data_IF_821181449013
#
_entry.id   IF_821181449013
#
_cell.length_a   1.000
_cell.length_b   1.000
_cell.length_c   1.000
_cell.angle_alpha   90.00
_cell.angle_beta   90.00
_cell.angle_gamma   90.00
#
_symmetry.space_group_name_H-M   'P 1'
#
loop_
_entity.id
_entity.type
_entity.pdbx_description
1 polymer ?
#
# COMPACT_ATOMS: atom_id res chain seq x y z
N UNK A 1 -1.94 -7.54 -7.95
CA UNK A 1 -1.98 -6.02 -8.04
C UNK A 1 -0.86 -6.06 -9.66
N UNK A 2 0.46 -6.35 -9.48
CA UNK A 2 1.24 -5.98 -10.52
C UNK A 2 0.84 -7.06 -11.73
N UNK A 3 -0.03 -7.96 -11.74
CA UNK A 3 -0.15 -8.70 -13.21
C UNK A 3 -1.41 -7.87 -13.88
N UNK A 4 -2.14 -7.24 -12.77
CA UNK A 4 -3.34 -5.90 -13.86
C UNK A 4 -2.78 -4.84 -14.21
N UNK A 5 -1.54 -4.70 -13.81
CA UNK A 5 -0.80 -3.11 -14.41
C UNK A 5 0.23 -3.44 -15.70
N UNK A 6 0.59 -5.15 -15.23
CA UNK A 6 1.41 -5.82 -16.52
C UNK A 6 0.11 -5.77 -18.31
N UNK A 7 -1.09 -6.32 -17.74
CA UNK A 7 -2.13 -5.86 -18.42
C UNK A 7 -2.15 -4.79 -18.78
N UNK A 8 -2.72 -3.62 -17.98
CA UNK A 8 -2.90 -2.26 -18.84
C UNK A 8 -1.43 -1.60 -19.50
N UNK A 9 -0.56 -2.13 -19.36
CA UNK A 9 0.40 -1.66 -19.90
C UNK A 9 0.41 -0.36 -19.51
N UNK A 10 1.90 0.44 -19.92
CA UNK A 10 1.98 1.91 -19.99
C UNK A 10 1.26 2.84 -20.03
N UNK A 11 0.39 2.82 -21.12
CA UNK A 11 -0.64 3.44 -21.59
C UNK A 11 -1.87 3.76 -20.99
N UNK A 12 -2.04 2.65 -20.25
CA UNK A 12 -3.56 2.66 -19.19
C UNK A 12 -2.90 3.05 -18.10
N UNK A 13 -1.98 2.17 -17.30
CA UNK A 13 -1.41 2.51 -16.08
C UNK A 13 -1.98 3.30 -15.17
N UNK A 14 -1.25 4.75 -15.73
CA UNK A 14 -1.48 5.94 -14.73
C UNK A 14 -3.29 6.56 -15.48
N UNK A 15 -3.96 5.86 -16.13
CA UNK A 15 -4.88 6.29 -16.36
C UNK A 15 -6.00 6.39 -15.24
N UNK A 16 -7.02 7.31 -14.75
CA UNK A 16 -8.05 7.45 -14.08
C UNK A 16 -9.18 7.08 -15.00
N UNK A 17 -10.32 5.59 -14.75
CA UNK A 17 -11.53 5.64 -15.61
C UNK A 17 -12.32 6.71 -14.77
N UNK A 18 -13.27 6.97 -15.74
CA UNK A 18 -14.33 8.35 -15.51
C UNK A 18 -15.73 7.67 -14.30
N UNK A 19 -15.22 7.70 -13.12
CA UNK A 19 -15.76 7.25 -12.28
C UNK A 19 -15.40 8.60 -11.22
N UNK A 20 -16.02 8.98 -10.73
CA UNK A 20 -16.01 10.00 -9.25
C UNK A 20 -15.18 9.47 -7.94
N UNK A 21 -13.91 9.58 -7.76
CA UNK A 21 -13.45 8.92 -6.93
C UNK A 21 -12.68 8.13 -7.18
N UNK A 22 -12.54 7.50 -8.07
CA UNK A 22 -11.28 6.46 -8.93
C UNK A 22 -10.15 6.67 -8.71
N UNK A 23 -9.35 5.71 -8.52
CA UNK A 23 -7.79 6.01 -8.73
C UNK A 23 -7.17 5.10 -9.97
N UNK A 24 -5.68 5.90 -10.29
CA UNK A 24 -5.10 4.84 -11.30
C UNK A 24 -4.22 3.55 -10.81
N UNK A 25 -4.13 2.66 -11.51
CA UNK A 25 -3.74 1.77 -10.75
C UNK A 25 -2.18 1.71 -10.36
N UNK A 26 -1.71 2.65 -10.92
CA UNK A 26 0.04 2.94 -10.57
C UNK A 26 -0.14 3.97 -9.49
N UNK A 27 -1.29 4.63 -9.21
CA UNK A 27 -1.67 5.24 -8.11
C UNK A 27 -2.06 4.46 -6.52
N UNK A 28 -2.59 3.36 -7.12
CA UNK A 28 -3.03 3.00 -5.80
C UNK A 28 -2.07 1.47 -5.56
N UNK A 29 -0.99 0.95 -6.36
CA UNK A 29 0.21 0.11 -5.97
C UNK A 29 1.01 1.28 -5.15
N UNK A 30 1.19 2.44 -5.69
CA UNK A 30 1.90 3.54 -4.90
C UNK A 30 1.66 3.53 -3.59
N UNK A 31 0.23 3.79 -3.36
CA UNK A 31 -0.05 4.10 -2.13
C UNK A 31 -0.20 3.22 -1.44
N UNK A 32 -0.10 1.60 -1.38
CA UNK A 32 -0.09 0.14 -1.22
C UNK A 32 1.29 0.34 -0.42
N UNK A 33 2.17 0.95 -1.22
CA UNK A 33 3.88 0.78 -0.63
C UNK A 33 3.40 1.65 0.91
N UNK A 34 3.21 3.15 0.42
CA UNK A 34 2.73 3.75 1.18
C UNK A 34 2.69 3.27 2.58
N UNK A 35 1.22 2.41 2.27
CA UNK A 35 0.52 1.73 3.65
C UNK A 35 2.00 1.19 4.49
N UNK A 36 2.81 0.09 3.49
CA UNK A 36 3.48 -0.67 4.20
C UNK A 36 4.95 -0.16 4.84
N UNK A 37 5.48 1.44 4.53
CA UNK A 37 6.16 1.98 5.08
C UNK A 37 5.22 2.67 6.54
N UNK A 38 4.39 3.12 6.42
CA UNK A 38 3.60 3.52 7.36
C UNK A 38 3.71 2.96 8.82
N UNK A 39 2.96 1.45 8.15
CA UNK A 39 2.77 0.84 8.97
C UNK A 39 3.40 -1.02 9.50
N UNK A 40 4.62 -1.16 8.43
CA UNK A 40 5.45 -2.14 8.77
C UNK A 40 6.82 -0.72 9.00
N UNK A 41 7.01 0.00 8.38
CA UNK A 41 8.35 0.88 8.53
C UNK A 41 8.24 1.54 9.96
N UNK A 42 7.42 2.14 10.26
CA UNK A 42 6.82 3.28 11.66
C UNK A 42 6.48 2.44 12.52
N UNK A 43 5.66 2.00 12.35
CA UNK A 43 4.41 1.68 13.59
C UNK A 43 4.99 0.54 14.05
N UNK A 44 6.01 -0.62 12.84
CA UNK A 44 6.35 -2.14 13.56
C UNK A 44 7.73 -2.01 14.22
N UNK A 45 9.07 -1.33 12.60
CA UNK A 45 10.23 -1.56 12.70
C UNK A 45 10.46 -0.13 13.77
N UNK A 46 9.80 0.71 13.78
CA UNK A 46 10.21 2.28 14.51
C UNK A 46 11.02 3.21 13.91
N UNK A 47 10.77 2.77 12.08
CA UNK A 47 11.57 3.47 11.62
C UNK A 47 10.80 4.87 12.15
N UNK A 48 11.93 6.13 11.48
CA UNK A 48 11.43 7.46 11.04
C UNK A 48 10.98 7.71 9.82
N UNK A 49 9.72 7.58 9.18
CA UNK A 49 8.89 7.69 7.97
C UNK A 49 8.85 9.54 7.78
N UNK A 50 9.20 9.67 6.84
CA UNK A 50 8.74 11.39 5.95
C UNK A 50 7.35 10.43 5.28
N UNK A 51 6.14 11.11 5.51
CA UNK A 51 5.32 10.58 3.82
C UNK A 51 4.34 11.29 3.51
N UNK A 52 4.23 12.04 2.20
CA UNK A 52 3.53 12.44 1.64
C UNK A 52 1.90 11.57 1.26
N UNK A 53 1.18 11.38 1.58
CA UNK A 53 0.15 10.85 0.98
C UNK A 53 -0.57 11.15 0.37
N UNK A 54 -0.97 12.57 -0.04
CA UNK A 54 -1.27 12.83 -1.10
C UNK A 54 -0.87 12.82 -2.04
N UNK A 55 0.51 12.78 -2.61
CA UNK A 55 1.38 12.57 -3.51
C UNK A 55 1.13 10.76 -4.00
N UNK A 56 0.90 10.17 -3.32
CA UNK A 56 0.96 8.48 -3.61
C UNK A 56 -0.68 8.61 -4.98
N UNK A 57 -1.33 9.47 -4.71
CA UNK A 57 -2.69 9.32 -5.25
C UNK A 57 -2.85 10.30 -6.61
N UNK A 58 -1.41 10.72 -7.00
CA UNK A 58 -1.16 11.46 -8.41
C UNK A 58 0.13 11.18 -8.79
N UNK A 59 0.86 9.52 -8.35
CA UNK A 59 1.73 9.20 -8.74
C UNK A 59 1.16 8.46 -9.94
N UNK A 60 2.46 8.82 -10.97
CA UNK A 60 2.13 8.31 -12.37
C UNK A 60 3.77 8.13 -12.82
N UNK A 61 4.01 7.04 -13.53
CA UNK A 61 4.98 6.31 -14.23
C UNK A 61 4.97 5.25 -15.04
N UNK A 62 6.11 4.52 -15.07
CA UNK A 62 5.80 3.38 -16.12
C UNK A 62 5.98 1.70 -15.37
N UNK A 63 5.43 0.73 -15.87
CA UNK A 63 5.36 -0.53 -14.90
C UNK A 63 6.59 -0.94 -14.67
N UNK A 64 8.08 -0.37 -15.16
CA UNK A 64 9.30 -1.09 -15.00
C UNK A 64 9.61 -0.10 -13.91
N UNK A 65 9.28 1.46 -13.66
CA UNK A 65 9.34 2.09 -12.68
C UNK A 65 8.52 1.36 -11.02
N UNK A 66 7.14 0.99 -11.19
CA UNK A 66 6.35 0.16 -10.51
C UNK A 66 6.98 -1.04 -10.11
N UNK A 67 7.21 -2.01 -11.32
CA UNK A 67 8.33 -2.84 -10.59
C UNK A 67 9.35 -3.04 -9.45
N UNK A 68 10.02 -1.82 -9.95
CA UNK A 68 11.41 -1.62 -9.06
C UNK A 68 10.83 -1.05 -7.74
N UNK A 69 9.93 -0.51 -7.32
CA UNK A 69 9.29 0.06 -6.44
C UNK A 69 8.78 -0.65 -5.58
N UNK A 70 8.22 -1.85 -6.41
CA UNK A 70 7.01 -3.15 -5.64
C UNK A 70 8.16 -3.78 -4.87
N UNK A 71 9.38 -4.46 -5.52
CA UNK A 71 10.63 -5.29 -5.19
C UNK A 71 11.20 -4.70 -4.18
N UNK A 72 11.52 -3.17 -4.34
CA UNK A 72 12.25 -2.79 -3.08
C UNK A 72 11.30 -2.52 -1.96
N UNK A 73 10.28 -2.25 -2.01
CA UNK A 73 9.69 -2.22 -0.89
C UNK A 73 9.09 -3.53 -0.35
N UNK A 74 9.08 -4.73 -0.98
CA UNK A 74 9.21 -6.13 -0.63
C UNK A 74 10.50 -6.47 -0.01
N UNK A 75 11.36 -6.17 -0.51
CA UNK A 75 12.90 -6.41 0.44
C UNK A 75 12.49 -5.41 1.99
N UNK A 76 11.83 -4.36 1.68
CA UNK A 76 12.49 -3.24 3.20
C UNK A 76 11.19 -4.21 3.88
N UNK A 77 10.00 -4.46 3.59
CA UNK A 77 8.91 -5.27 4.33
C UNK A 77 9.21 -6.26 5.19
N UNK A 78 10.72 -7.37 4.57
CA UNK A 78 11.03 -8.25 5.23
C UNK A 78 12.21 -8.05 6.29
N UNK A 79 12.83 -6.76 6.08
CA UNK A 79 13.73 -5.77 6.91
C UNK A 79 13.01 -5.45 8.51
N UNK A 80 11.73 -4.62 7.94
CA UNK A 80 10.81 -4.07 9.29
C UNK A 80 10.37 -4.91 10.05
N UNK A 81 10.03 -6.09 8.94
CA UNK A 81 9.27 -7.41 9.91
C UNK A 81 10.73 -8.25 10.99
N UNK A 82 11.82 -8.56 10.60
CA UNK A 82 12.69 -9.42 11.20
C UNK A 82 12.99 -8.78 12.52
N UNK A 83 12.24 -8.20 13.06
CA UNK A 83 12.45 -8.03 14.77
C UNK A 83 10.93 -7.82 15.30
N UNK A 84 10.36 -8.61 14.47
CA UNK A 84 8.78 -8.66 14.60
C UNK A 84 8.38 -9.23 15.99
N UNK A 85 7.38 -8.93 16.64
CA UNK A 85 6.83 -9.67 18.08
C UNK A 85 5.57 -9.53 18.34
N UNK A 86 4.97 -10.76 18.08
CA UNK A 86 3.57 -11.05 18.14
C UNK A 86 3.15 -10.43 19.57
N UNK A 87 1.61 -10.10 19.60
CA UNK A 87 1.38 -9.74 21.12
C UNK A 87 2.44 -8.19 21.75
N UNK A 88 3.15 -7.52 21.26
CA UNK A 88 3.97 -6.55 21.54
C UNK A 88 3.61 -5.26 21.41
N UNK A 89 3.53 -4.19 21.87
CA UNK A 89 3.21 -3.27 21.56
C UNK A 89 3.80 -2.56 20.39
N UNK A 90 3.52 -1.79 19.45
CA UNK A 90 3.93 -1.23 18.42
C UNK A 90 5.05 0.25 18.72
N UNK A 91 6.56 -0.21 17.90
CA UNK A 91 7.72 0.99 18.42
C UNK A 91 7.62 2.05 17.51
N UNK A 92 6.70 2.30 17.19
CA UNK A 92 6.33 4.13 16.20
C UNK A 92 4.53 3.64 16.78
N UNK A 93 4.43 4.99 15.97
CA UNK A 93 2.83 5.57 16.49
C UNK A 93 1.88 4.95 15.55
N UNK A 94 0.75 4.24 16.41
CA UNK A 94 -0.43 3.77 15.26
C UNK A 94 -1.70 4.27 16.53
N UNK A 95 -1.99 5.35 15.09
CA UNK A 95 -3.24 5.94 15.18
C UNK A 95 -4.51 4.65 15.82
N UNK A 96 -5.63 5.08 16.27
CA UNK A 96 -6.84 4.20 16.58
C UNK A 96 -7.71 5.06 15.32
N UNK A 97 -8.75 3.72 15.14
CA UNK A 97 -9.90 4.38 14.08
C UNK A 97 -11.00 3.73 15.09
N UNK A 98 -12.28 3.85 14.73
CA UNK A 98 -13.51 3.92 15.61
C UNK A 98 -13.28 2.48 15.00
N UNK A 99 -13.49 1.50 16.43
CA UNK A 99 -13.73 -0.03 16.27
C UNK A 99 -12.45 -1.00 16.41
N UNK A 100 -11.70 -0.35 16.25
CA UNK A 100 -9.91 -1.07 16.94
C UNK A 100 -10.16 -1.44 18.17
N UNK A 101 -9.73 -2.72 18.21
CA UNK A 101 -9.84 -3.63 20.04
C UNK A 101 -8.84 -2.12 20.75
N UNK A 102 -8.83 -2.25 21.96
CA UNK A 102 -8.52 -1.44 23.14
C UNK A 102 -6.98 -1.56 22.97
N UNK A 103 -6.28 -2.63 23.13
CA UNK A 103 -4.85 -2.75 22.80
C UNK A 103 -4.58 -2.84 21.10
N UNK A 104 -3.92 -1.87 21.02
CA UNK A 104 -3.11 -2.40 19.24
C UNK A 104 -1.81 -2.83 19.51
N UNK A 105 -1.42 -4.14 19.14
CA UNK A 105 -0.27 -4.69 19.58
C UNK A 105 0.54 -4.50 17.62
N UNK A 106 1.66 -5.07 17.48
CA UNK A 106 2.41 -5.41 16.31
C UNK A 106 1.34 -6.19 15.48
N UNK A 107 0.97 -7.65 16.15
CA UNK A 107 0.42 -8.20 15.05
C UNK A 107 -1.01 -7.95 14.78
N UNK A 108 -1.89 -6.71 15.27
CA UNK A 108 -2.74 -6.19 14.63
C UNK A 108 -2.30 -5.24 13.19
N UNK A 109 -1.67 -4.42 13.78
CA UNK A 109 -0.82 -3.65 12.52
C UNK A 109 -0.84 -4.42 11.55
N UNK A 110 -0.01 -5.67 11.69
CA UNK A 110 0.45 -6.81 10.81
C UNK A 110 -0.81 -7.11 9.73
N UNK A 111 -1.91 -7.31 10.39
CA UNK A 111 -3.14 -8.15 9.73
C UNK A 111 -3.79 -6.63 9.01
N UNK A 112 -3.93 -5.22 10.02
CA UNK A 112 -4.51 -4.53 9.30
C UNK A 112 -3.41 -3.87 8.04
N UNK A 113 -2.29 -3.34 7.57
CA UNK A 113 -1.61 -3.86 6.39
C UNK A 113 -2.11 -4.62 5.51
N UNK A 114 -2.20 -6.34 5.94
CA UNK A 114 -2.83 -7.48 4.69
C UNK A 114 -3.95 -7.03 4.38
N UNK A 115 -4.95 -6.45 5.10
CA UNK A 115 -6.59 -5.92 4.98
C UNK A 115 -6.33 -4.66 3.83
N UNK A 116 -5.64 -4.09 4.27
CA UNK A 116 -5.17 -2.74 3.29
C UNK A 116 -5.00 -2.87 2.26
N UNK A 117 -3.77 -4.16 1.87
CA UNK A 117 -3.73 -3.97 0.52
C UNK A 117 -4.70 -5.03 -0.28
N UNK A 118 -5.49 -6.00 0.30
CA UNK A 118 -6.92 -6.71 -0.18
C UNK A 118 -7.53 -5.80 -0.59
N UNK A 119 -8.11 -4.66 0.24
CA UNK A 119 -9.09 -3.97 0.18
C UNK A 119 -8.59 -2.78 -1.36
N UNK A 120 -6.98 -3.00 -1.83
CA UNK A 120 -6.69 -1.99 -2.66
C UNK A 120 -6.46 -2.93 -3.95
N UNK A 121 -6.55 -4.36 -3.93
CA UNK A 121 -6.71 -5.02 -5.04
C UNK A 121 -8.03 -5.08 -5.47
N UNK A 122 -9.01 -5.01 -4.73
CA UNK A 122 -10.38 -5.08 -5.30
C UNK A 122 -10.71 -3.59 -5.94
N UNK A 123 -10.08 -2.43 -5.55
CA UNK A 123 -9.75 -1.12 -6.26
C UNK A 123 -9.06 -1.32 -7.81
N UNK A 124 -7.83 -2.26 -7.78
CA UNK A 124 -7.09 -2.67 -8.87
C UNK A 124 -7.97 -3.20 -9.88
N UNK A 125 -8.17 -4.28 -9.46
CA UNK A 125 -9.37 -4.87 -10.27
C UNK A 125 -10.30 -4.13 -11.02
N UNK A 126 -11.06 -3.32 -10.26
CA UNK A 126 -12.05 -2.48 -10.94
C UNK A 126 -11.65 -1.80 -11.44
N UNK A 127 -10.75 -1.24 -11.25
CA UNK A 127 -9.82 0.11 -12.56
C UNK A 127 -9.16 -0.36 -13.40
N UNK A 128 -8.88 -1.69 -13.90
CA UNK A 128 -8.44 -2.39 -14.59
C UNK A 128 -9.51 -2.49 -14.99
N UNK A 129 -10.62 -3.42 -14.90
CA UNK A 129 -11.64 -3.71 -15.65
C UNK A 129 -12.47 -2.28 -16.46
N UNK A 130 -12.81 -1.17 -15.44
CA UNK A 130 -13.17 -0.20 -16.08
C UNK A 130 -12.42 0.27 -17.16
N UNK A 131 -10.87 0.44 -17.12
CA UNK A 131 -10.27 0.86 -18.37
C UNK A 131 -10.31 -0.04 -19.72
N UNK A 132 -10.91 -1.05 -19.71
CA UNK A 132 -10.90 -2.26 -20.56
C UNK A 132 -12.04 -2.74 -21.59
N UNK A 133 -12.72 -1.92 -20.77
CA UNK A 133 -14.38 -1.96 -20.90
C UNK A 133 -14.79 -1.35 -22.22
#
# INVERSE_FOLDING_TARGET
>A
MLGRAEDLGDELLSTRPDVEGANSVYALVVHCCGVMERWGGEAIAGRSISRDRASEFTATGTLAQLEELVAAQRRRWVDDLAGFEPGAAPRGPAPRDDGDPEVITQEFVALHVVEELFQHLGHVDLTADLLRS
#
